data_IF_930574411191
#
_entry.id   IF_930574411191
#
_cell.length_a   1.000
_cell.length_b   1.000
_cell.length_c   1.000
_cell.angle_alpha   90.00
_cell.angle_beta   90.00
_cell.angle_gamma   90.00
#
_symmetry.space_group_name_H-M   'P 1'
#
loop_
_entity.id
_entity.type
_entity.pdbx_description
1 polymer ?
#
# COMPACT_ATOMS: atom_id res chain seq x y z
N UNK A 1 -15.39 6.20 -28.55
CA UNK A 1 -15.10 5.71 -27.26
C UNK A 1 -14.31 6.36 -26.48
N UNK A 2 -14.77 6.81 -25.27
CA UNK A 2 -14.03 7.30 -24.51
C UNK A 2 -13.81 6.30 -23.30
N UNK A 3 -12.50 6.51 -22.41
CA UNK A 3 -12.26 5.93 -21.26
C UNK A 3 -12.55 6.79 -20.19
N UNK A 4 -13.08 6.62 -19.30
CA UNK A 4 -13.22 7.45 -17.65
C UNK A 4 -12.30 6.60 -16.82
N UNK A 5 -11.89 7.42 -15.85
CA UNK A 5 -11.22 7.20 -14.79
C UNK A 5 -11.73 7.72 -13.50
N UNK A 6 -11.94 6.63 -12.70
CA UNK A 6 -12.86 6.87 -11.14
C UNK A 6 -11.76 6.47 -10.35
N UNK A 7 -11.37 7.25 -9.20
CA UNK A 7 -10.33 6.71 -8.44
C UNK A 7 -11.53 6.58 -7.02
N UNK A 8 -11.40 5.30 -7.49
CA UNK A 8 -12.46 4.78 -5.60
C UNK A 8 -11.93 4.47 -4.11
N UNK A 9 -10.62 4.19 -4.29
CA UNK A 9 -9.83 4.29 -2.80
C UNK A 9 -8.71 4.44 -3.14
N UNK A 10 -7.62 4.78 -2.21
CA UNK A 10 -5.98 4.58 -1.69
C UNK A 10 -6.20 4.14 -0.44
N UNK A 11 -5.25 3.46 -0.55
CA UNK A 11 -4.55 2.63 0.42
C UNK A 11 -3.05 2.68 0.88
N UNK A 12 -2.55 2.05 1.94
CA UNK A 12 -1.72 2.02 2.52
C UNK A 12 -0.90 0.59 2.41
N UNK A 13 0.21 0.00 1.53
CA UNK A 13 0.68 -0.94 1.33
C UNK A 13 2.30 -0.88 1.84
N UNK A 14 2.51 -1.82 3.09
CA UNK A 14 3.53 -2.07 3.73
C UNK A 14 4.20 -3.79 3.45
N UNK A 15 5.29 -3.47 3.24
CA UNK A 15 6.08 -4.82 2.70
C UNK A 15 7.58 -4.79 3.69
N UNK A 16 7.18 -5.76 4.34
CA UNK A 16 8.24 -6.77 5.27
C UNK A 16 9.00 -7.81 4.57
N UNK A 17 10.43 -7.61 5.02
CA UNK A 17 11.34 -8.62 4.37
C UNK A 17 11.76 -9.85 5.92
N UNK A 18 11.49 -10.96 5.58
CA UNK A 18 11.46 -12.40 6.45
C UNK A 18 12.54 -12.84 6.05
N UNK A 19 13.74 -12.36 5.53
CA UNK A 19 15.35 -12.99 5.36
C UNK A 19 15.11 -13.98 4.05
N UNK A 20 15.99 -14.69 3.96
CA UNK A 20 16.30 -15.75 3.12
C UNK A 20 15.45 -17.00 3.58
N UNK A 21 14.42 -17.57 3.17
CA UNK A 21 13.67 -19.25 3.23
C UNK A 21 14.19 -19.70 2.24
N UNK A 22 14.19 -21.01 2.19
CA UNK A 22 14.21 -22.54 1.11
C UNK A 22 15.56 -21.61 -0.26
N UNK A 23 16.58 -20.62 0.04
CA UNK A 23 17.17 -20.04 -0.56
C UNK A 23 16.67 -18.90 -1.57
N UNK A 24 15.56 -18.25 -1.30
CA UNK A 24 15.13 -17.87 -1.51
C UNK A 24 14.86 -15.96 -0.65
N UNK A 25 14.82 -14.41 -0.96
CA UNK A 25 14.73 -14.07 -0.06
C UNK A 25 12.95 -13.48 -0.42
N UNK A 26 12.37 -13.97 0.76
CA UNK A 26 10.68 -13.95 1.53
C UNK A 26 10.40 -12.51 1.82
N UNK A 27 9.37 -12.22 1.04
CA UNK A 27 9.09 -10.85 1.17
C UNK A 27 7.25 -11.02 1.58
N UNK A 28 6.90 -10.54 2.15
CA UNK A 28 5.47 -10.06 2.60
C UNK A 28 4.68 -9.03 2.73
N UNK A 29 3.56 -8.82 1.87
CA UNK A 29 3.58 -7.52 2.07
C UNK A 29 1.74 -7.33 2.84
N UNK A 30 1.37 -5.92 3.28
CA UNK A 30 -0.16 -6.09 3.85
C UNK A 30 -0.23 -4.77 3.57
N UNK A 31 -1.86 -4.56 2.48
CA UNK A 31 -2.53 -3.09 2.33
C UNK A 31 -3.52 -3.04 3.31
N UNK A 32 -3.30 -1.61 3.92
CA UNK A 32 -4.47 -1.21 4.70
C UNK A 32 -5.36 -0.34 3.67
N UNK A 33 -6.27 -0.71 3.92
CA UNK A 33 -7.23 0.29 2.57
C UNK A 33 -8.23 0.82 3.09
N UNK A 34 -8.34 0.89 4.34
CA UNK A 34 -9.50 1.95 5.23
C UNK A 34 -8.60 2.90 5.31
N UNK A 35 -7.95 3.98 3.97
CA UNK A 35 -7.07 5.41 4.14
C UNK A 35 -8.08 6.08 3.42
N UNK A 36 -7.89 7.20 4.52
CA UNK A 36 -8.81 8.38 3.63
C UNK A 36 -8.31 9.16 2.71
N UNK A 37 -9.19 9.29 1.82
CA UNK A 37 -9.28 9.90 0.06
C UNK A 37 -8.29 10.91 0.83
N UNK A 38 -8.42 12.18 1.54
CA UNK A 38 -7.75 13.30 1.66
C UNK A 38 -6.79 12.96 2.76
N UNK A 39 -5.98 11.87 3.11
CA UNK A 39 -4.82 11.48 3.85
C UNK A 39 -3.74 12.16 3.03
N UNK A 40 -2.58 12.87 3.64
CA UNK A 40 -1.39 13.24 3.31
C UNK A 40 -0.62 12.14 3.28
N UNK A 41 0.51 12.18 2.31
CA UNK A 41 1.78 11.33 2.08
C UNK A 41 2.27 11.35 3.33
N UNK A 42 2.98 12.53 3.98
CA UNK A 42 2.94 12.80 5.43
C UNK A 42 2.67 11.47 6.37
N UNK A 43 1.18 11.79 6.50
CA UNK A 43 0.10 11.36 7.43
C UNK A 43 0.60 9.98 7.26
N UNK A 44 0.30 9.23 5.88
CA UNK A 44 0.99 7.52 5.46
C UNK A 44 1.99 7.45 6.01
N UNK A 45 3.08 7.86 5.50
CA UNK A 45 4.31 7.51 6.14
C UNK A 45 4.55 7.49 7.99
N UNK A 46 3.81 8.73 8.10
CA UNK A 46 3.87 8.53 9.57
C UNK A 46 3.72 7.16 9.90
N UNK A 47 1.87 6.69 9.99
CA UNK A 47 1.21 5.59 10.35
C UNK A 47 2.01 4.25 10.22
N UNK A 48 2.74 4.18 9.05
CA UNK A 48 3.69 3.42 8.29
C UNK A 48 5.13 3.19 9.69
N UNK A 49 5.58 4.36 9.79
CA UNK A 49 6.51 3.87 10.61
C UNK A 49 6.02 3.39 12.57
N UNK A 50 4.88 4.43 12.38
CA UNK A 50 4.21 3.69 13.86
C UNK A 50 3.93 2.12 13.61
N UNK A 51 3.37 1.71 12.62
CA UNK A 51 3.05 0.03 12.42
C UNK A 51 4.49 -0.66 12.53
N UNK A 52 5.33 -0.16 11.80
CA UNK A 52 6.78 -0.50 11.87
C UNK A 52 7.40 -0.80 12.86
N UNK A 53 7.16 0.15 14.21
CA UNK A 53 7.94 -0.14 15.07
C UNK A 53 7.21 -0.95 16.03
N UNK A 54 5.78 -1.40 16.04
CA UNK A 54 5.00 -2.36 16.41
C UNK A 54 5.29 -3.67 16.35
N UNK A 55 5.66 -3.86 14.88
CA UNK A 55 5.80 -5.09 13.98
C UNK A 55 7.36 -5.71 13.84
N UNK A 56 7.27 -7.27 13.59
CA UNK A 56 8.48 -7.99 13.88
C UNK A 56 8.43 -8.44 12.64
N UNK A 57 9.04 -8.72 11.13
CA UNK A 57 10.10 -7.97 10.71
C UNK A 57 9.74 -7.15 10.59
N UNK A 58 10.82 -5.83 10.59
CA UNK A 58 10.76 -4.39 10.20
C UNK A 58 10.68 -4.25 8.64
N UNK A 59 9.59 -3.78 8.19
CA UNK A 59 9.56 -2.66 7.09
C UNK A 59 10.40 -2.94 6.62
N UNK A 60 10.83 -2.98 5.04
CA UNK A 60 11.30 -2.61 3.95
C UNK A 60 10.92 -1.62 3.42
N UNK A 61 9.82 -1.19 2.83
CA UNK A 61 8.96 -0.22 2.42
C UNK A 61 7.53 0.09 1.88
N UNK A 62 7.15 1.71 2.07
CA UNK A 62 5.55 1.60 1.94
C UNK A 62 5.58 2.18 0.84
N UNK A 63 4.32 2.07 0.14
CA UNK A 63 3.65 2.63 -0.91
C UNK A 63 2.18 3.01 -0.85
N UNK A 64 2.07 3.81 -1.35
CA UNK A 64 0.16 4.48 -1.86
C UNK A 64 -0.17 3.23 -2.74
N UNK A 65 -1.33 3.08 -2.47
CA UNK A 65 -2.08 2.50 -3.58
C UNK A 65 -3.55 3.12 -3.74
N UNK A 66 -3.40 3.63 -4.93
CA UNK A 66 -4.79 4.07 -5.57
C UNK A 66 -5.37 2.86 -6.64
N UNK A 67 -6.92 2.47 -6.34
CA UNK A 67 -7.59 1.96 -6.98
C UNK A 67 -8.53 2.66 -7.87
N UNK A 68 -8.19 2.47 -9.31
CA UNK A 68 -9.18 2.97 -9.85
C UNK A 68 -10.01 2.24 -10.81
N UNK A 69 -11.33 2.58 -11.06
CA UNK A 69 -12.13 1.98 -11.75
C UNK A 69 -11.93 2.73 -13.63
N UNK A 70 -12.00 1.96 -14.54
CA UNK A 70 -12.16 1.87 -16.21
C UNK A 70 -13.28 1.82 -16.74
N UNK A 71 -14.06 2.64 -16.97
CA UNK A 71 -15.00 2.89 -17.57
C UNK A 71 -15.57 3.19 -19.20
N UNK A 72 -15.85 2.53 -19.91
CA UNK A 72 -15.62 2.70 -21.23
C UNK A 72 -17.40 3.49 -21.45
N UNK A 73 -17.14 4.76 -21.97
CA UNK A 73 -18.30 5.40 -22.59
C UNK A 73 -18.90 5.30 -23.90
N UNK A 74 -19.85 5.11 -24.26
CA UNK A 74 -20.40 4.92 -25.27
C UNK A 74 -20.11 5.82 -26.20
#
# INVERSE_FOLDING_TARGET
>A
MAIERNVNSIGMKMVSNYGTVDGEVLRKSKTYKNVKAAATDTAILATYKALDGLQQPTAENCYVVTTEELVETV
#
